data_IF_298197828280
#
_entry.id   IF_298197828280
#
_cell.length_a   1.000
_cell.length_b   1.000
_cell.length_c   1.000
_cell.angle_alpha   90.00
_cell.angle_beta   90.00
_cell.angle_gamma   90.00
#
_symmetry.space_group_name_H-M   'P 1'
#
loop_
_entity.id
_entity.type
_entity.pdbx_description
1 polymer ?
#
# COMPACT_ATOMS: atom_id res chain seq x y z
N UNK A 1 -11.56 -6.89 -8.22
CA UNK A 1 -10.46 -6.79 -8.38
C UNK A 1 -9.62 -8.33 -7.18
N UNK A 2 -8.74 -8.80 -7.61
CA UNK A 2 -8.72 -10.64 -6.71
C UNK A 2 -7.24 -10.23 -6.17
N UNK A 3 -6.73 -10.96 -5.04
CA UNK A 3 -5.30 -11.18 -4.17
C UNK A 3 -4.48 -10.46 -4.89
N UNK A 4 -4.05 -11.32 -6.34
CA UNK A 4 -3.10 -11.01 -7.03
C UNK A 4 -3.27 -9.72 -8.01
N UNK A 5 -3.89 -9.46 -8.74
CA UNK A 5 -4.52 -8.11 -9.34
C UNK A 5 -3.66 -6.99 -8.42
N UNK A 6 -4.19 -6.82 -7.09
CA UNK A 6 -4.34 -6.19 -6.01
C UNK A 6 -2.79 -6.19 -5.77
N UNK A 7 -1.84 -7.17 -5.68
CA UNK A 7 -0.41 -7.43 -5.52
C UNK A 7 -0.01 -6.82 -6.09
N UNK A 8 -0.32 -6.79 -7.63
CA UNK A 8 0.66 -6.59 -9.01
C UNK A 8 0.40 -4.86 -8.95
N UNK A 9 -0.98 -4.67 -8.76
CA UNK A 9 -1.04 -2.72 -8.52
C UNK A 9 0.09 -2.73 -7.65
N UNK A 10 -0.07 -2.90 -6.36
CA UNK A 10 0.82 -2.35 -5.16
C UNK A 10 2.27 -2.20 -5.47
N UNK A 11 3.05 -3.41 -5.87
CA UNK A 11 4.07 -3.36 -6.34
C UNK A 11 4.51 -2.32 -7.97
N UNK A 12 3.46 -2.64 -8.14
CA UNK A 12 3.79 -1.33 -9.46
C UNK A 12 3.71 0.51 -8.88
N UNK A 13 3.36 0.35 -8.03
CA UNK A 13 2.99 1.77 -7.31
C UNK A 13 3.30 1.88 -6.00
N UNK A 14 4.42 1.66 -5.69
CA UNK A 14 5.99 1.24 -4.57
C UNK A 14 5.72 1.11 -3.08
N UNK A 15 5.13 -0.12 -3.22
CA UNK A 15 4.56 -0.95 -2.07
C UNK A 15 5.84 -1.95 -2.18
N UNK A 16 5.76 -2.40 -0.98
CA UNK A 16 6.91 -3.46 -0.87
C UNK A 16 6.66 -4.59 0.24
N UNK A 17 7.44 -5.55 -0.06
CA UNK A 17 7.16 -6.78 0.74
C UNK A 17 8.10 -6.19 2.27
N UNK A 18 7.77 -6.12 3.61
CA UNK A 18 7.65 -5.84 4.58
C UNK A 18 7.33 -6.58 5.56
N UNK A 19 7.91 -7.56 6.31
CA UNK A 19 7.50 -8.42 7.29
C UNK A 19 6.34 -9.41 6.83
N UNK A 20 6.24 -10.11 5.94
CA UNK A 20 5.34 -10.92 5.35
C UNK A 20 4.21 -9.47 4.64
N UNK A 21 3.94 -8.28 4.56
CA UNK A 21 3.00 -7.90 4.26
C UNK A 21 3.14 -6.66 2.97
N UNK A 22 2.70 -6.34 2.26
CA UNK A 22 2.84 -5.19 1.71
C UNK A 22 2.64 -3.63 2.33
N UNK A 23 3.58 -3.12 2.14
CA UNK A 23 3.73 -1.63 2.98
C UNK A 23 4.89 -1.00 2.28
N UNK A 24 3.93 0.41 2.30
CA UNK A 24 4.42 1.60 2.45
C UNK A 24 5.29 1.97 3.38
N UNK A 25 6.69 2.26 3.43
CA UNK A 25 7.77 2.52 4.23
C UNK A 25 7.93 4.21 4.84
N UNK A 26 8.36 4.46 5.81
CA UNK A 26 8.72 5.87 6.31
C UNK A 26 9.69 6.30 4.96
N UNK A 27 9.58 7.67 4.76
CA UNK A 27 9.86 8.36 3.63
C UNK A 27 11.83 8.71 4.21
N UNK A 28 11.78 8.97 5.63
CA UNK A 28 13.11 8.55 6.42
C UNK A 28 14.22 7.55 6.91
N UNK A 29 13.17 6.63 6.77
CA UNK A 29 13.36 5.46 7.02
C UNK A 29 12.76 3.90 5.91
N UNK A 30 13.86 3.49 5.16
CA UNK A 30 13.32 2.53 4.05
C UNK A 30 12.79 1.17 4.77
N UNK A 31 13.39 0.90 5.80
CA UNK A 31 12.90 -0.66 6.71
C UNK A 31 11.67 -0.27 7.58
N UNK A 32 11.45 0.76 7.80
CA UNK A 32 9.92 1.22 8.57
C UNK A 32 8.93 0.82 8.12
N UNK A 33 8.06 -0.26 7.52
CA UNK A 33 6.53 0.07 7.26
C UNK A 33 5.97 0.99 8.51
N UNK A 34 5.19 2.10 7.52
CA UNK A 34 4.02 2.92 8.23
C UNK A 34 2.58 2.51 7.89
N UNK A 35 2.03 1.81 6.88
CA UNK A 35 1.09 1.16 6.41
C UNK A 35 1.13 -0.16 5.57
N UNK A 36 0.28 -0.71 5.76
CA UNK A 36 0.45 -2.33 5.46
C UNK A 36 -1.00 -2.63 4.59
N UNK A 37 -0.62 -3.15 3.87
CA UNK A 37 -2.47 -4.71 3.51
C UNK A 37 -1.95 -5.64 3.91
N UNK A 38 -3.03 -5.49 4.94
CA UNK A 38 -2.77 -6.92 5.45
C UNK A 38 -4.12 -7.95 4.46
N UNK A 39 -3.28 -8.66 3.54
CA UNK A 39 -4.61 -9.46 2.52
C UNK A 39 -4.92 -10.53 3.72
N UNK A 40 -6.62 -11.13 3.09
CA UNK A 40 -7.05 -12.24 4.15
C UNK A 40 -7.74 -13.14 3.02
N UNK A 41 -8.28 -14.23 2.87
CA UNK A 41 -8.43 -15.10 2.28
C UNK A 41 -9.62 -14.26 1.31
N UNK A 42 -10.70 -13.74 1.76
CA UNK A 42 -12.21 -12.84 1.33
C UNK A 42 -11.74 -11.33 1.27
N UNK A 43 -10.80 -10.62 2.40
CA UNK A 43 -10.93 -9.36 1.98
C UNK A 43 -9.45 -8.73 2.37
N UNK A 44 -9.14 -7.97 2.16
CA UNK A 44 -8.11 -6.91 2.46
C UNK A 44 -8.16 -5.90 3.28
N UNK A 45 -7.73 -5.62 4.07
CA UNK A 45 -7.24 -4.26 5.16
C UNK A 45 -6.66 -3.66 4.96
N UNK A 46 -6.51 -2.06 5.11
CA UNK A 46 -5.69 -1.04 5.30
C UNK A 46 -5.29 -1.09 6.63
N UNK A 47 -3.93 -0.60 7.04
CA UNK A 47 -3.74 -0.59 8.27
C UNK A 47 -2.26 0.27 8.57
N UNK A 48 -2.09 1.09 9.62
CA UNK A 48 -1.52 2.19 9.90
C UNK A 48 -0.41 1.66 10.99
N UNK A 49 0.22 1.78 11.13
CA UNK A 49 1.26 1.95 12.36
C UNK A 49 0.99 3.54 13.33
N UNK A 50 0.96 3.50 14.61
CA UNK A 50 0.44 4.46 15.59
C UNK A 50 1.90 5.03 15.98
N UNK A 51 2.16 6.42 16.03
CA UNK A 51 3.66 6.59 16.89
C UNK A 51 3.99 5.27 17.75
N UNK A 52 3.23 4.84 18.70
CA UNK A 52 3.48 4.14 19.49
C UNK A 52 4.00 2.24 19.38
N UNK A 53 3.79 2.01 17.97
CA UNK A 53 3.99 0.83 17.22
C UNK A 53 3.25 -0.05 16.97
N UNK A 54 1.97 0.29 17.34
CA UNK A 54 0.51 -0.41 17.22
C UNK A 54 0.24 -0.07 15.77
N UNK A 55 -0.54 -1.93 15.05
CA UNK A 55 -1.11 -0.93 13.86
C UNK A 55 -2.97 -1.33 14.09
N UNK A 56 -3.22 -0.47 13.23
CA UNK A 56 -4.71 0.19 13.30
C UNK A 56 -5.31 0.05 11.64
N UNK A 57 -6.67 -0.54 12.22
CA UNK A 57 -6.77 -0.72 10.53
C UNK A 57 -7.77 0.41 10.48
N UNK A 58 -7.66 0.76 9.49
CA UNK A 58 -8.60 2.58 9.52
C UNK A 58 -9.58 1.80 7.87
N UNK A 59 -9.26 0.60 6.97
CA UNK A 59 -9.98 0.60 6.00
C UNK A 59 -10.03 -1.09 5.69
N UNK A 60 -11.08 -1.38 5.15
CA UNK A 60 -10.86 -2.56 4.22
C UNK A 60 -11.97 -2.84 3.67
N UNK A 61 -12.37 -3.89 2.82
CA UNK A 61 -12.83 -4.42 1.59
C UNK A 61 -12.77 -5.67 1.33
N UNK A 62 -13.80 -6.21 0.64
CA UNK A 62 -13.61 -7.64 0.49
C UNK A 62 -13.45 -7.18 -1.26
N UNK A 63 -12.57 -8.27 -1.50
CA UNK A 63 -12.09 -8.47 -3.16
C UNK A 63 -13.04 -8.06 -4.12
N UNK A 64 -14.01 -8.46 -4.10
CA UNK A 64 -15.12 -8.07 -5.15
C UNK A 64 -15.80 -6.68 -4.99
N UNK A 65 -15.35 -5.98 -3.64
CA UNK A 65 -15.81 -4.82 -4.12
C UNK A 65 -15.05 -3.92 -3.99
N UNK A 66 -13.57 -4.21 -4.36
CA UNK A 66 -12.39 -3.27 -5.16
C UNK A 66 -12.29 -3.09 -6.91
N UNK A 67 -12.50 -2.17 -6.81
CA UNK A 67 -12.70 -1.67 -8.64
C UNK A 67 -11.20 -0.97 -8.95
N UNK A 68 -10.47 -1.56 -9.76
CA UNK A 68 -9.16 -0.98 -10.79
C UNK A 68 -9.80 0.88 -10.78
N UNK A 69 -8.82 1.39 -10.63
CA UNK A 69 -8.84 2.57 -11.06
C UNK A 69 -8.31 2.84 -12.14
N UNK A 70 -9.22 4.02 -13.16
CA UNK A 70 -9.03 3.60 -14.55
C UNK A 70 -7.91 4.13 -15.38
N UNK A 71 -7.12 5.10 -14.60
CA UNK A 71 -5.75 5.71 -15.05
C UNK A 71 -5.02 5.12 -14.26
N UNK A 72 -5.27 4.09 -13.22
CA UNK A 72 -3.78 3.66 -12.93
C UNK A 72 -3.42 3.68 -11.32
N UNK A 73 -4.09 4.70 -11.08
CA UNK A 73 -4.39 5.57 -9.52
C UNK A 73 -4.66 4.06 -8.25
N UNK A 74 -5.08 4.67 -7.46
CA UNK A 74 -5.42 4.11 -6.32
C UNK A 74 -6.62 3.06 -6.44
N UNK A 75 -6.83 2.16 -6.28
CA UNK A 75 -7.90 1.30 -6.45
C UNK A 75 -9.23 1.88 -5.22
N UNK A 76 -10.29 1.45 -6.42
CA UNK A 76 -11.76 2.36 -5.58
C UNK A 76 -12.07 1.27 -4.43
N UNK A 77 -12.75 1.77 -2.84
CA UNK A 77 -13.38 1.07 -2.00
C UNK A 77 -12.61 0.27 -0.81
N UNK A 78 -10.99 0.93 -1.12
CA UNK A 78 -9.85 0.26 -0.20
C UNK A 78 -9.89 1.64 0.76
N UNK A 79 -10.50 2.41 0.95
CA UNK A 79 -10.08 3.92 1.32
C UNK A 79 -9.39 4.62 1.55
N UNK A 80 -8.70 4.72 0.40
CA UNK A 80 -7.44 5.61 0.19
C UNK A 80 -7.93 6.65 -0.56
N UNK A 81 -9.29 6.98 -0.72
CA UNK A 81 -10.01 8.02 -1.13
C UNK A 81 -10.15 8.98 0.03
N UNK A 82 -10.37 8.46 1.35
CA UNK A 82 -10.63 9.21 3.03
C UNK A 82 -9.31 9.33 3.49
N UNK A 83 -7.95 9.16 2.62
CA UNK A 83 -6.37 9.54 2.89
C UNK A 83 -5.84 10.14 2.37
N UNK A 84 -5.93 11.67 2.03
CA UNK A 84 -4.87 12.23 1.07
C UNK A 84 -3.55 12.20 1.21
N UNK A 85 -3.12 11.65 2.35
CA UNK A 85 -1.61 11.58 2.74
C UNK A 85 -0.93 10.72 2.18
N UNK A 86 -1.55 9.35 1.97
CA UNK A 86 -1.51 8.15 1.19
C UNK A 86 -0.96 7.67 -0.41
N UNK A 87 -1.24 8.93 -0.96
CA UNK A 87 -0.94 9.40 -2.26
C UNK A 87 0.43 9.82 -2.39
N UNK A 88 0.70 10.39 -1.66
CA UNK A 88 2.01 11.29 -1.48
C UNK A 88 3.22 10.17 -0.63
N UNK A 89 2.49 9.45 -0.09
CA UNK A 89 3.70 8.48 0.39
C UNK A 89 3.76 6.90 -0.63
N UNK A 90 3.27 7.28 -1.79
CA UNK A 90 2.98 5.93 -2.56
C UNK A 90 3.98 6.52 -3.56
N UNK A 91 3.95 8.07 -3.82
CA UNK A 91 4.66 8.27 -4.78
C UNK A 91 6.04 8.70 -4.61
N UNK A 92 6.64 8.72 -3.32
CA UNK A 92 7.73 8.73 -2.59
C UNK A 92 8.67 7.42 -2.61
N UNK A 93 7.64 6.30 -2.33
CA UNK A 93 8.29 5.02 -2.25
C UNK A 93 8.63 4.60 -3.58
N UNK A 94 7.43 4.88 -4.59
CA UNK A 94 7.77 4.33 -6.12
C UNK A 94 9.05 5.38 -6.52
N UNK A 95 9.61 6.30 -6.37
CA UNK A 95 10.54 7.34 -6.27
C UNK A 95 11.87 6.66 -6.08
N UNK A 96 11.47 6.27 -5.67
CA UNK A 96 12.82 5.82 -4.24
C UNK A 96 13.04 4.41 -5.37
N UNK A 97 11.95 3.62 -5.48
CA UNK A 97 12.38 2.14 -6.11
C UNK A 97 13.31 2.44 -7.44
N UNK A 98 12.36 3.12 -8.34
CA UNK A 98 13.02 3.99 -9.77
C UNK A 98 14.31 4.37 -9.25
N UNK A 99 14.91 4.86 -8.51
CA UNK A 99 16.06 5.47 -8.69
C UNK A 99 17.08 4.70 -7.45
N UNK A 100 16.84 3.72 -6.76
CA UNK A 100 17.47 2.64 -6.20
C UNK A 100 17.73 1.67 -7.71
N UNK A 101 17.42 1.69 -8.75
CA UNK A 101 17.26 0.63 -10.03
C UNK A 101 18.67 1.29 -10.81
N UNK A 102 19.17 2.72 -10.64
CA UNK A 102 19.70 3.55 -11.52
C UNK A 102 21.18 4.09 -10.82
N UNK A 103 21.57 3.39 -9.74
CA UNK A 103 22.53 3.01 -9.03
C UNK A 103 23.61 1.73 -9.03
N UNK A 104 23.19 1.18 -9.81
CA UNK A 104 23.35 0.00 -10.26
C UNK A 104 24.28 -0.75 -11.62
#
# INVERSE_FOLDING_TARGET
MDQDALTAWATANGWTMQGGFLSLTKPSAPKEAIVRLVMKATVVNLEVKKPAGKWEKVAGAAYGKIEPDAEGGPPVGLGFEKIPSFSMLMRENKDRQVFAGFGR
#
